data_IF_872295828025
#
_entry.id   IF_872295828025
#
_cell.length_a   1.000
_cell.length_b   1.000
_cell.length_c   1.000
_cell.angle_alpha   90.00
_cell.angle_beta   90.00
_cell.angle_gamma   90.00
#
_symmetry.space_group_name_H-M   'P 1'
#
loop_
_entity.id
_entity.type
_entity.pdbx_description
1 polymer ?
#
# COMPACT_ATOMS: atom_id res chain seq x y z
N UNK A 1 18.39 28.12 56.96
CA UNK A 1 19.98 28.19 56.47
C UNK A 1 19.08 27.60 54.98
N UNK A 2 19.05 27.58 54.09
CA UNK A 2 19.04 27.33 52.78
C UNK A 2 20.44 27.18 52.38
N UNK A 3 20.66 25.90 51.95
CA UNK A 3 22.17 25.30 50.99
C UNK A 3 21.60 25.08 49.61
N UNK A 4 22.13 26.16 48.94
CA UNK A 4 21.42 25.73 47.21
C UNK A 4 22.56 24.47 46.70
N UNK A 5 22.03 24.02 45.62
CA UNK A 5 22.57 23.39 44.91
C UNK A 5 22.29 23.60 43.52
N UNK A 6 23.15 23.92 42.29
CA UNK A 6 23.17 24.75 41.19
C UNK A 6 22.66 23.56 40.67
N UNK A 7 22.14 23.25 39.55
CA UNK A 7 21.39 22.53 38.44
C UNK A 7 22.37 22.69 37.24
N UNK A 8 23.14 21.52 37.00
CA UNK A 8 23.86 21.37 35.87
C UNK A 8 23.29 20.48 35.36
N UNK A 9 22.45 20.48 34.03
CA UNK A 9 21.87 19.86 33.30
C UNK A 9 22.07 20.31 31.55
N UNK A 10 22.56 20.13 31.41
CA UNK A 10 23.91 20.24 30.16
C UNK A 10 24.87 18.97 30.33
N UNK A 11 24.68 18.13 28.85
CA UNK A 11 25.77 16.68 28.16
C UNK A 11 25.09 15.73 28.35
N UNK A 12 24.18 15.59 27.18
CA UNK A 12 24.33 14.14 26.23
C UNK A 12 23.11 14.13 25.18
N UNK A 13 23.27 15.00 24.12
CA UNK A 13 22.46 14.30 23.39
C UNK A 13 23.09 14.79 21.92
N UNK A 14 24.49 14.00 21.46
CA UNK A 14 25.12 13.91 20.47
C UNK A 14 23.77 12.69 19.64
N UNK A 15 23.38 13.57 18.42
CA UNK A 15 22.63 12.88 17.52
C UNK A 15 23.21 13.04 16.32
N UNK A 16 24.19 12.30 15.86
CA UNK A 16 25.16 11.59 14.93
C UNK A 16 24.22 10.98 13.78
N UNK A 17 23.14 12.30 13.28
CA UNK A 17 22.64 12.09 11.97
C UNK A 17 23.12 11.30 10.95
N UNK A 18 24.21 10.19 10.57
CA UNK A 18 24.54 9.83 9.86
C UNK A 18 23.51 8.52 9.18
N UNK A 19 22.90 8.96 8.86
CA UNK A 19 21.91 7.99 7.46
C UNK A 19 22.61 7.38 6.68
N UNK A 20 23.41 5.96 6.89
CA UNK A 20 24.01 5.14 6.42
C UNK A 20 22.94 3.88 5.52
N UNK A 21 22.36 4.60 5.11
CA UNK A 21 21.49 3.79 4.22
C UNK A 21 22.16 2.57 3.28
N UNK A 22 22.23 1.38 3.33
CA UNK A 22 22.78 0.46 2.63
C UNK A 22 22.38 0.48 0.86
N UNK A 23 23.26 1.61 0.50
CA UNK A 23 22.39 1.98 -1.22
C UNK A 23 23.53 0.29 -1.99
N UNK A 24 23.95 -0.89 -1.15
CA UNK A 24 25.02 -1.70 -1.82
C UNK A 24 23.57 -3.01 -2.26
N UNK A 25 22.42 -3.18 -1.92
CA UNK A 25 21.77 -3.61 -2.38
C UNK A 25 20.83 -3.20 -3.82
N UNK A 26 21.03 -1.76 -4.03
CA UNK A 26 20.21 -1.27 -4.96
C UNK A 26 21.18 -1.21 -5.96
N UNK A 27 22.38 -1.77 -5.74
CA UNK A 27 23.31 -1.83 -7.25
C UNK A 27 23.11 -2.78 -7.95
N UNK A 28 22.75 -4.49 -7.46
CA UNK A 28 23.16 -5.21 -7.95
C UNK A 28 21.59 -5.88 -9.05
N UNK A 29 21.06 -5.31 -9.27
CA UNK A 29 19.76 -5.46 -10.14
C UNK A 29 18.75 -4.76 -11.02
N UNK A 30 19.72 -3.55 -10.76
CA UNK A 30 19.50 -2.17 -11.91
C UNK A 30 19.43 -2.14 -13.44
N UNK A 31 19.63 -3.06 -14.41
CA UNK A 31 20.00 -3.56 -15.78
C UNK A 31 18.79 -3.98 -16.55
N UNK A 32 18.06 -2.82 -16.48
CA UNK A 32 17.13 -3.21 -17.67
C UNK A 32 15.84 -4.52 -18.38
N UNK A 33 16.02 -5.14 -17.05
CA UNK A 33 15.04 -6.65 -16.94
C UNK A 33 14.18 -6.14 -17.13
N UNK A 34 13.15 -6.17 -17.82
CA UNK A 34 11.72 -6.29 -18.34
C UNK A 34 11.54 -7.73 -16.70
N UNK A 35 11.36 -7.41 -16.07
CA UNK A 35 10.95 -8.24 -14.74
C UNK A 35 9.78 -9.72 -15.13
N UNK A 36 10.68 -10.40 -15.45
CA UNK A 36 8.88 -11.81 -16.09
C UNK A 36 8.32 -11.87 -15.12
N UNK A 37 6.81 -11.91 -15.44
CA UNK A 37 6.06 -12.31 -14.57
C UNK A 37 5.44 -12.92 -14.92
N UNK A 38 5.41 -14.14 -13.92
CA UNK A 38 4.16 -15.04 -13.98
C UNK A 38 2.99 -15.47 -13.34
N UNK A 39 2.55 -16.08 -13.99
CA UNK A 39 0.87 -16.63 -12.82
C UNK A 39 0.94 -18.09 -13.41
N UNK A 40 0.05 -18.72 -12.14
CA UNK A 40 -0.58 -20.13 -12.35
C UNK A 40 -1.55 -20.35 -11.66
N UNK A 41 -2.34 -21.48 -12.14
CA UNK A 41 -3.68 -21.37 -11.44
C UNK A 41 -3.82 -22.97 -11.47
N UNK A 42 -4.12 -23.71 -10.21
CA UNK A 42 -4.22 -25.06 -9.83
C UNK A 42 -5.79 -25.14 -9.13
N UNK A 43 -6.56 -25.98 -9.92
CA UNK A 43 -7.72 -26.91 -8.98
C UNK A 43 -7.05 -27.36 -8.12
N UNK A 44 -7.72 -27.23 -6.47
CA UNK A 44 -7.47 -27.67 -5.40
C UNK A 44 -8.86 -28.70 -5.44
N UNK A 45 -8.41 -29.74 -4.73
CA UNK A 45 -9.59 -30.63 -4.43
C UNK A 45 -9.29 -31.18 -2.62
N UNK A 46 -9.66 -30.68 -1.91
CA UNK A 46 -9.69 -31.48 -0.40
C UNK A 46 -10.50 -32.77 -0.59
N UNK A 47 -9.95 -33.73 0.43
CA UNK A 47 -10.64 -35.06 0.73
C UNK A 47 -11.16 -34.97 1.43
N UNK A 48 -12.03 -33.90 2.53
CA UNK A 48 -12.08 -33.27 3.92
C UNK A 48 -14.03 -34.28 3.42
N UNK A 49 -13.84 -34.98 3.68
CA UNK A 49 -15.19 -36.07 3.77
C UNK A 49 -15.49 -36.06 5.58
N UNK A 50 -16.41 -35.02 5.89
CA UNK A 50 -16.80 -35.28 7.48
C UNK A 50 -17.20 -36.69 7.33
N UNK A 51 -16.79 -37.44 8.22
CA UNK A 51 -17.41 -38.37 8.44
C UNK A 51 -18.04 -37.82 10.25
N UNK A 52 -19.13 -37.30 8.83
CA UNK A 52 -20.47 -36.62 10.54
C UNK A 52 -20.89 -37.86 10.96
N UNK A 53 -20.08 -38.41 11.92
CA UNK A 53 -20.83 -39.41 13.16
C UNK A 53 -19.94 -39.87 13.95
N UNK A 54 -20.44 -38.97 14.97
CA UNK A 54 -19.65 -39.45 16.43
C UNK A 54 -18.84 -38.66 17.31
N UNK A 55 -19.17 -37.32 17.28
CA UNK A 55 -18.96 -37.00 18.64
C UNK A 55 -18.17 -36.95 19.70
N UNK A 56 -17.30 -35.69 19.90
CA UNK A 56 -16.70 -34.92 21.45
C UNK A 56 -15.72 -35.18 21.92
N UNK A 57 -14.33 -34.52 20.99
CA UNK A 57 -13.35 -34.56 21.39
C UNK A 57 -12.70 -33.56 21.21
N UNK A 58 -13.12 -32.23 21.20
CA UNK A 58 -11.93 -31.25 21.38
C UNK A 58 -11.50 -30.99 22.37
N UNK A 59 -10.12 -30.48 22.00
CA UNK A 59 -9.20 -30.05 23.02
C UNK A 59 -7.76 -31.43 23.48
N UNK A 60 -7.78 -32.07 22.18
CA UNK A 60 -6.34 -33.02 23.24
C UNK A 60 -6.01 -33.41 21.83
N UNK A 61 -4.87 -32.98 20.55
CA UNK A 61 -4.29 -33.79 20.06
C UNK A 61 -3.33 -32.66 19.27
N UNK A 62 -2.59 -31.49 20.07
CA UNK A 62 -1.92 -30.49 19.35
C UNK A 62 -0.33 -31.32 19.92
N UNK A 63 -0.14 -32.14 18.82
CA UNK A 63 1.34 -32.51 18.60
C UNK A 63 1.29 -33.92 17.78
N UNK A 64 1.88 -34.22 16.94
CA UNK A 64 2.36 -35.44 15.95
C UNK A 64 1.29 -35.78 15.09
N UNK A 65 0.47 -35.03 14.19
CA UNK A 65 0.01 -35.63 12.71
C UNK A 65 0.24 -35.25 11.90
N UNK A 66 1.50 -35.54 11.67
CA UNK A 66 2.03 -35.27 9.71
C UNK A 66 0.61 -36.27 8.92
N UNK A 67 0.62 -35.01 8.30
CA UNK A 67 -0.77 -35.17 7.15
C UNK A 67 -0.42 -36.03 6.29
N UNK A 68 -0.94 -37.55 5.74
CA UNK A 68 -0.37 -38.03 4.64
C UNK A 68 -0.51 -37.30 3.74
N UNK A 69 0.15 -36.96 2.59
CA UNK A 69 0.54 -36.48 1.12
C UNK A 69 -0.77 -36.45 0.09
N UNK A 70 -2.24 -37.51 0.62
CA UNK A 70 -2.54 -38.10 -0.16
C UNK A 70 -4.30 -37.70 0.51
N UNK A 71 -3.91 -36.18 1.87
CA UNK A 71 -5.97 -35.64 2.07
C UNK A 71 -6.15 -34.53 0.91
N UNK A 72 -5.23 -34.43 -0.23
CA UNK A 72 -5.85 -33.50 -1.26
C UNK A 72 -5.07 -33.50 -2.27
N UNK A 73 -5.41 -33.12 -3.78
CA UNK A 73 -5.20 -33.09 -4.80
C UNK A 73 -4.83 -31.76 -5.12
N UNK A 74 -4.10 -31.49 -6.37
CA UNK A 74 -3.73 -30.11 -6.98
C UNK A 74 -3.03 -30.64 -8.61
N UNK A 75 -4.09 -29.76 -9.33
CA UNK A 75 -4.36 -30.47 -10.64
C UNK A 75 -3.80 -28.56 -11.31
N UNK A 76 -2.94 -29.08 -12.44
CA UNK A 76 -2.64 -27.74 -13.16
C UNK A 76 -4.13 -27.02 -14.03
N UNK A 77 -4.17 -25.95 -13.90
CA UNK A 77 -5.44 -25.84 -14.85
C UNK A 77 -4.61 -24.76 -15.74
N UNK A 78 -3.62 -24.05 -15.66
CA UNK A 78 -3.37 -23.04 -16.51
C UNK A 78 -1.75 -22.38 -16.16
N UNK A 79 -0.90 -22.21 -16.75
CA UNK A 79 0.68 -21.51 -16.24
C UNK A 79 0.87 -20.81 -17.36
N UNK A 80 1.63 -19.50 -17.20
CA UNK A 80 2.37 -19.27 -17.67
C UNK A 80 3.99 -19.06 -17.65
N UNK A 81 4.19 -20.27 -16.64
CA UNK A 81 5.70 -20.41 -16.47
C UNK A 81 6.14 -21.72 -17.27
N UNK A 82 7.53 -21.55 -17.82
CA UNK A 82 8.26 -22.86 -18.43
C UNK A 82 7.53 -24.06 -17.58
N UNK A 83 7.77 -25.10 -18.64
CA UNK A 83 7.34 -26.76 -18.45
C UNK A 83 8.46 -27.67 -16.95
N UNK A 84 9.59 -26.88 -17.19
CA UNK A 84 10.59 -27.16 -16.05
C UNK A 84 9.97 -26.92 -14.59
N UNK A 85 9.75 -25.58 -14.24
CA UNK A 85 9.66 -24.89 -13.34
C UNK A 85 7.70 -24.58 -12.82
N UNK A 86 7.04 -25.45 -13.63
CA UNK A 86 5.79 -25.44 -12.94
C UNK A 86 5.78 -26.79 -12.18
N UNK A 87 6.27 -27.39 -12.17
CA UNK A 87 6.35 -28.73 -11.23
C UNK A 87 7.24 -28.84 -9.68
N UNK A 88 8.00 -27.94 -9.75
CA UNK A 88 8.64 -27.16 -8.59
C UNK A 88 7.88 -26.31 -7.67
N UNK A 89 7.09 -25.39 -8.66
CA UNK A 89 6.10 -24.58 -8.15
C UNK A 89 5.33 -25.35 -7.27
N UNK A 90 4.41 -26.25 -8.28
CA UNK A 90 3.45 -27.13 -7.30
C UNK A 90 3.87 -27.77 -6.19
N UNK A 91 5.28 -28.78 -6.34
CA UNK A 91 5.43 -29.12 -5.56
C UNK A 91 5.52 -28.03 -4.32
N UNK A 92 6.27 -26.88 -3.90
CA UNK A 92 6.00 -25.73 -2.95
C UNK A 92 4.55 -25.65 -2.67
N UNK A 93 3.96 -25.60 -3.71
CA UNK A 93 2.39 -25.29 -2.86
C UNK A 93 1.68 -26.26 -2.58
N UNK A 94 2.00 -27.64 -2.92
CA UNK A 94 1.23 -29.05 -1.75
C UNK A 94 2.09 -29.06 -0.58
N UNK A 95 3.50 -28.78 -0.09
CA UNK A 95 4.33 -28.75 0.50
C UNK A 95 3.56 -27.32 2.01
N UNK A 96 3.26 -26.42 1.20
CA UNK A 96 2.55 -25.04 2.37
C UNK A 96 1.06 -25.32 2.93
N UNK A 97 0.46 -26.31 1.29
CA UNK A 97 -1.36 -26.70 1.63
C UNK A 97 -0.87 -27.76 2.90
N UNK A 98 -0.32 -28.65 2.78
CA UNK A 98 -0.25 -29.95 3.60
C UNK A 98 -0.15 -29.41 5.29
N UNK A 99 0.65 -27.97 5.27
CA UNK A 99 1.15 -27.64 6.60
C UNK A 99 -0.37 -26.44 6.99
N UNK A 100 -1.40 -26.57 6.06
CA UNK A 100 -2.28 -25.02 6.48
C UNK A 100 -1.68 -23.77 6.55
N UNK A 101 -0.83 -23.72 5.47
CA UNK A 101 -0.38 -21.95 5.43
C UNK A 101 -1.07 -20.83 4.59
N UNK A 102 -1.75 -21.79 3.61
CA UNK A 102 -2.77 -20.75 2.91
C UNK A 102 -3.90 -20.59 3.44
N UNK A 103 -4.32 -19.66 3.85
CA UNK A 103 -5.79 -19.15 4.56
C UNK A 103 -6.92 -18.83 3.46
N UNK A 104 -7.90 -19.11 3.09
CA UNK A 104 -8.74 -18.83 2.42
C UNK A 104 -9.12 -17.29 2.33
N UNK A 105 -9.27 -16.68 0.91
CA UNK A 105 -9.23 -15.10 0.80
C UNK A 105 -7.89 -14.16 1.22
N UNK A 106 -7.14 -14.68 2.00
CA UNK A 106 -5.83 -13.77 2.44
C UNK A 106 -4.73 -14.29 1.05
N UNK A 107 -3.76 -13.66 0.40
CA UNK A 107 -2.73 -14.16 -0.18
C UNK A 107 -1.48 -14.28 0.77
N UNK A 108 -0.82 -15.29 0.43
CA UNK A 108 0.55 -15.49 1.18
C UNK A 108 1.96 -14.77 0.27
N UNK A 109 2.20 -14.12 1.09
CA UNK A 109 4.00 -14.01 -0.37
C UNK A 109 5.36 -14.46 0.26
N UNK A 110 5.88 -15.28 -0.57
CA UNK A 110 6.93 -15.66 0.05
C UNK A 110 8.06 -15.94 -1.22
N UNK A 111 9.06 -16.17 -1.29
CA UNK A 111 10.36 -16.33 -2.04
C UNK A 111 10.46 -17.96 -2.47
N UNK A 112 10.50 -18.28 -3.79
CA UNK A 112 10.19 -19.38 -4.46
C UNK A 112 11.58 -19.80 -5.42
N UNK A 113 12.56 -20.69 -4.87
CA UNK A 113 13.43 -21.31 -6.08
C UNK A 113 12.67 -22.06 -6.84
N UNK A 114 13.16 -21.05 -8.40
CA UNK A 114 12.72 -21.76 -9.97
C UNK A 114 13.81 -21.95 -10.70
N UNK A 115 13.20 -23.26 -11.36
CA UNK A 115 14.49 -23.23 -12.87
C UNK A 115 14.09 -22.44 -13.78
N UNK A 116 14.21 -20.95 -13.16
CA UNK A 116 13.61 -19.39 -14.36
C UNK A 116 15.01 -18.84 -14.37
N UNK A 117 15.29 -17.64 -15.40
CA UNK A 117 16.35 -17.11 -14.92
C UNK A 117 16.93 -16.40 -13.90
N UNK A 118 15.35 -15.58 -13.12
CA UNK A 118 15.78 -14.78 -11.87
C UNK A 118 16.12 -15.88 -10.52
N UNK A 119 16.38 -17.24 -10.60
CA UNK A 119 16.63 -18.52 -9.81
C UNK A 119 15.93 -18.20 -8.61
N UNK A 120 15.44 -17.18 -7.55
CA UNK A 120 14.64 -17.09 -6.72
C UNK A 120 13.66 -15.70 -6.81
N UNK A 121 12.31 -15.95 -6.74
CA UNK A 121 11.46 -14.90 -7.41
C UNK A 121 10.37 -14.93 -6.10
N UNK A 122 9.79 -13.51 -5.88
CA UNK A 122 9.01 -13.65 -5.08
C UNK A 122 7.50 -14.45 -5.51
N UNK A 123 7.12 -15.11 -5.07
CA UNK A 123 5.11 -16.10 -5.13
C UNK A 123 4.38 -15.46 -4.11
N UNK A 124 3.56 -14.39 -4.57
CA UNK A 124 2.09 -14.95 -4.18
C UNK A 124 1.13 -15.68 -4.45
N UNK A 125 0.59 -15.99 -3.71
CA UNK A 125 -0.36 -17.03 -3.77
C UNK A 125 -1.42 -17.31 -2.70
N UNK A 126 -2.72 -17.43 -3.23
CA UNK A 126 -4.38 -17.20 -2.62
C UNK A 126 -5.06 -18.48 -2.48
N UNK A 127 -5.84 -19.07 -1.72
CA UNK A 127 -6.43 -20.27 -2.27
C UNK A 127 -8.03 -19.77 -2.58
N UNK A 128 -8.34 -19.55 -3.11
CA UNK A 128 -9.98 -19.45 -3.85
C UNK A 128 -11.03 -20.31 -3.32
N UNK A 129 -12.04 -20.17 -2.50
CA UNK A 129 -12.56 -21.48 -2.05
C UNK A 129 -14.04 -21.54 -2.75
N UNK A 130 -14.52 -22.15 -3.44
CA UNK A 130 -15.27 -22.28 -3.76
C UNK A 130 -16.81 -21.72 -3.20
N UNK A 131 -17.73 -21.23 -3.57
CA UNK A 131 -18.89 -21.35 -2.85
C UNK A 131 -19.42 -23.07 -2.92
N UNK A 132 -20.46 -22.88 -1.85
CA UNK A 132 -21.07 -24.45 -1.73
C UNK A 132 -21.98 -24.51 -2.43
N UNK A 133 -21.98 -25.65 -3.36
CA UNK A 133 -23.57 -25.32 -4.20
C UNK A 133 -24.56 -26.45 -3.53
N UNK A 134 -26.04 -25.91 -3.35
CA UNK A 134 -26.83 -26.46 -2.43
C UNK A 134 -26.87 -28.17 -3.21
N UNK A 135 -26.53 -28.19 -3.99
CA UNK A 135 -26.86 -29.51 -4.87
C UNK A 135 -25.25 -30.48 -4.45
N UNK A 136 -24.37 -30.15 -3.63
CA UNK A 136 -23.25 -30.74 -3.62
C UNK A 136 -22.98 -29.89 -2.30
N UNK A 137 -23.21 -31.00 -1.14
CA UNK A 137 -22.84 -30.65 0.22
C UNK A 137 -21.49 -31.22 0.67
N UNK A 138 -21.23 -32.09 -0.27
CA UNK A 138 -20.01 -32.82 0.13
C UNK A 138 -18.37 -32.31 -0.92
N UNK A 139 -18.94 -31.46 -1.52
CA UNK A 139 -17.82 -30.62 -1.77
C UNK A 139 -16.99 -29.63 -1.09
N UNK A 140 -16.66 -29.94 0.42
CA UNK A 140 -15.93 -29.66 1.73
C UNK A 140 -14.52 -29.42 1.16
N UNK A 141 -14.09 -28.06 0.81
CA UNK A 141 -12.96 -27.53 0.34
C UNK A 141 -12.06 -27.29 -0.51
N UNK A 142 -13.45 -27.72 -1.70
CA UNK A 142 -12.66 -27.56 -2.89
C UNK A 142 -12.47 -25.81 -3.39
N UNK A 143 -11.12 -25.56 -4.27
CA UNK A 143 -11.17 -24.21 -4.41
C UNK A 143 -9.84 -23.91 -5.46
N UNK A 144 -9.28 -23.24 -5.91
CA UNK A 144 -8.62 -22.38 -6.79
C UNK A 144 -7.40 -21.82 -6.35
N UNK A 145 -6.15 -22.42 -6.65
CA UNK A 145 -5.37 -21.58 -5.86
C UNK A 145 -4.61 -20.98 -6.90
N UNK A 146 -4.13 -19.58 -6.53
CA UNK A 146 -3.57 -18.50 -7.76
C UNK A 146 -2.14 -18.26 -7.18
N UNK A 147 -1.26 -18.49 -8.07
CA UNK A 147 -0.14 -18.05 -7.80
C UNK A 147 0.08 -16.71 -8.58
N UNK A 148 0.98 -15.29 -8.30
CA UNK A 148 1.91 -14.95 -9.08
C UNK A 148 3.21 -14.50 -8.80
N UNK A 149 4.13 -14.63 -9.98
CA UNK A 149 5.52 -14.39 -9.75
C UNK A 149 5.96 -13.51 -10.21
N UNK A 150 7.26 -12.83 -9.46
CA UNK A 150 7.82 -11.92 -10.15
C UNK A 150 8.73 -10.83 -9.10
N UNK A 151 9.55 -10.44 -9.51
CA UNK A 151 10.28 -9.52 -8.35
C UNK A 151 11.01 -10.49 -7.09
N UNK A 152 11.25 -9.66 -6.14
CA UNK A 152 11.71 -10.21 -4.60
C UNK A 152 10.18 -10.64 -3.60
N UNK A 153 10.28 -11.04 -2.96
CA UNK A 153 9.42 -11.00 -1.83
C UNK A 153 8.75 -9.96 -1.04
N UNK A 154 10.09 -8.87 -1.05
CA UNK A 154 10.07 -8.06 -0.33
C UNK A 154 9.15 -6.58 -1.27
N UNK A 155 9.58 -7.06 -2.70
CA UNK A 155 8.60 -5.81 -3.73
C UNK A 155 7.60 -6.27 -3.91
N UNK A 156 7.21 -7.63 -3.62
CA UNK A 156 5.71 -8.16 -4.03
C UNK A 156 4.71 -7.60 -2.61
N UNK A 157 5.12 -7.70 -1.54
CA UNK A 157 4.79 -7.46 -0.51
C UNK A 157 4.25 -6.11 -0.25
N UNK A 158 5.02 -4.85 -1.34
CA UNK A 158 4.26 -3.88 -0.80
C UNK A 158 3.04 -3.50 -1.55
N UNK A 159 2.29 -4.33 -2.74
CA UNK A 159 1.16 -4.70 -3.72
C UNK A 159 0.30 -5.91 -2.98
N UNK A 160 1.03 -6.41 -1.81
CA UNK A 160 0.08 -7.66 -1.57
C UNK A 160 -1.67 -7.28 -1.34
N UNK A 161 -2.02 -6.03 -1.40
CA UNK A 161 -3.48 -5.52 -0.91
C UNK A 161 -3.79 -5.24 -2.48
N UNK A 162 -3.21 -5.23 -3.09
CA UNK A 162 -3.79 -4.88 -4.76
C UNK A 162 -4.01 -5.89 -5.37
N UNK A 163 -2.95 -7.22 -4.74
CA UNK A 163 -3.17 -8.47 -5.48
C UNK A 163 -4.05 -9.14 -4.70
N UNK A 164 -4.43 -9.19 -3.33
CA UNK A 164 -5.84 -9.63 -3.01
C UNK A 164 -6.91 -9.28 -3.57
N UNK A 165 -7.26 -7.75 -3.53
CA UNK A 165 -8.15 -7.38 -4.59
C UNK A 165 -8.33 -7.87 -5.89
N UNK A 166 -7.34 -8.21 -6.84
CA UNK A 166 -6.79 -8.80 -8.18
C UNK A 166 -7.63 -9.77 -7.97
N UNK A 167 -7.24 -10.52 -7.49
CA UNK A 167 -7.86 -12.38 -7.13
C UNK A 167 -8.95 -12.32 -6.99
N UNK A 168 -9.77 -11.46 -6.24
CA UNK A 168 -11.14 -11.37 -5.77
C UNK A 168 -11.86 -11.25 -6.62
N UNK A 169 -11.38 -10.59 -7.68
CA UNK A 169 -12.00 -9.71 -9.26
C UNK A 169 -12.12 -11.04 -10.12
N UNK A 170 -11.45 -12.12 -9.70
CA UNK A 170 -11.36 -13.78 -10.58
C UNK A 170 -13.10 -14.33 -10.05
N UNK A 171 -13.06 -13.88 -8.37
CA UNK A 171 -14.25 -14.59 -7.74
C UNK A 171 -15.46 -15.72 -8.85
N UNK A 172 -16.23 -14.81 -9.46
CA UNK A 172 -17.02 -14.62 -10.15
C UNK A 172 -17.00 -15.77 -11.03
N UNK A 173 -15.95 -15.25 -12.19
CA UNK A 173 -15.46 -15.86 -13.52
C UNK A 173 -14.83 -18.00 -13.40
N UNK A 174 -14.46 -17.89 -11.78
CA UNK A 174 -14.11 -19.18 -11.00
C UNK A 174 -15.09 -20.39 -10.80
N UNK A 175 -16.47 -18.85 -10.42
CA UNK A 175 -17.96 -20.15 -10.09
C UNK A 175 -18.57 -20.76 -11.51
N UNK A 176 -17.66 -20.44 -12.54
CA UNK A 176 -18.29 -21.24 -13.69
C UNK A 176 -18.00 -22.86 -13.64
N UNK A 177 -18.88 -23.89 -13.81
CA UNK A 177 -18.58 -24.97 -14.09
C UNK A 177 -17.24 -25.18 -15.23
N UNK A 178 -17.19 -26.36 -14.74
CA UNK A 178 -15.77 -27.01 -15.86
C UNK A 178 -14.58 -25.25 -16.35
N UNK A 179 -14.83 -24.35 -16.40
CA UNK A 179 -13.87 -23.35 -16.13
C UNK A 179 -14.06 -22.66 -17.93
N UNK A 180 -15.12 -23.11 -18.34
CA UNK A 180 -15.44 -23.27 -19.84
C UNK A 180 -14.84 -21.51 -19.94
N UNK A 181 -14.78 -20.17 -19.40
CA UNK A 181 -14.50 -18.74 -20.31
C UNK A 181 -13.07 -19.37 -19.59
N UNK A 182 -12.18 -20.24 -19.09
CA UNK A 182 -10.62 -20.32 -19.23
C UNK A 182 -9.52 -19.42 -20.41
N UNK A 183 -9.86 -19.53 -21.43
CA UNK A 183 -9.19 -18.69 -22.88
C UNK A 183 -10.08 -17.83 -23.32
N UNK A 184 -11.22 -16.93 -22.87
CA UNK A 184 -11.72 -15.80 -23.39
C UNK A 184 -11.53 -15.02 -21.98
N UNK A 185 -11.94 -15.43 -20.65
CA UNK A 185 -12.00 -14.51 -19.68
C UNK A 185 -10.74 -14.84 -18.36
N UNK A 186 -10.35 -15.69 -18.17
CA UNK A 186 -9.66 -16.00 -16.72
C UNK A 186 -7.96 -16.02 -17.46
N UNK A 187 -7.73 -16.45 -18.43
CA UNK A 187 -6.13 -16.59 -19.27
C UNK A 187 -5.96 -14.87 -19.24
N UNK A 188 -6.63 -14.55 -20.15
CA UNK A 188 -6.53 -12.79 -20.27
C UNK A 188 -6.57 -11.78 -18.96
N UNK A 189 -7.35 -12.38 -18.10
CA UNK A 189 -7.25 -11.30 -16.57
C UNK A 189 -5.89 -12.30 -15.99
N UNK A 190 -5.91 -13.37 -15.58
CA UNK A 190 -4.46 -13.65 -14.86
C UNK A 190 -3.02 -13.18 -15.49
N UNK A 191 -2.85 -13.17 -17.11
CA UNK A 191 -1.98 -12.39 -17.95
C UNK A 191 -1.48 -11.21 -17.36
N UNK A 192 -2.54 -9.77 -17.31
CA UNK A 192 -2.43 -8.74 -17.07
C UNK A 192 -2.09 -8.47 -15.08
N UNK A 193 -2.17 -9.06 -14.42
CA UNK A 193 -1.87 -8.56 -12.87
C UNK A 193 -0.67 -7.64 -13.09
N UNK A 194 -0.17 -8.24 -13.44
CA UNK A 194 1.34 -7.14 -13.13
C UNK A 194 0.79 -5.64 -13.71
N UNK A 195 0.35 -5.80 -14.95
CA UNK A 195 0.31 -4.01 -15.47
C UNK A 195 -1.21 -3.95 -14.54
N UNK A 196 -1.98 -4.87 -14.06
CA UNK A 196 -3.25 -3.76 -13.43
C UNK A 196 -3.15 -3.51 -11.96
N UNK A 197 -1.96 -4.27 -10.98
CA UNK A 197 -1.99 -4.45 -9.89
C UNK A 197 -0.58 -3.50 -9.57
N UNK A 198 0.15 -3.64 -10.17
CA UNK A 198 1.26 -3.16 -10.30
C UNK A 198 1.91 -2.14 -10.83
N UNK A 199 1.83 -1.53 -11.94
CA UNK A 199 1.99 -0.62 -13.10
C UNK A 199 1.37 0.85 -12.85
N UNK A 200 0.43 1.36 -11.62
CA UNK A 200 -0.66 1.63 -11.41
C UNK A 200 0.20 2.78 -11.71
N UNK A 201 1.05 2.62 -10.50
CA UNK A 201 1.84 4.51 -9.77
C UNK A 201 2.45 4.31 -11.01
N UNK A 202 3.42 3.86 -12.03
CA UNK A 202 4.33 4.50 -13.04
C UNK A 202 3.42 4.60 -14.03
N UNK A 203 2.54 4.66 -14.29
CA UNK A 203 1.41 5.29 -15.06
C UNK A 203 1.03 6.37 -15.09
N UNK A 204 0.54 6.68 -13.65
CA UNK A 204 0.22 8.12 -13.06
C UNK A 204 1.10 8.84 -13.20
N UNK A 205 2.87 8.40 -12.89
CA UNK A 205 3.61 9.10 -12.22
C UNK A 205 4.27 9.15 -14.40
N UNK A 206 4.10 9.18 -15.25
CA UNK A 206 4.24 9.39 -16.28
C UNK A 206 3.06 10.13 -16.84
N UNK A 207 1.85 9.90 -16.85
CA UNK A 207 0.90 11.10 -16.84
C UNK A 207 1.24 12.26 -16.60
N UNK A 208 1.70 12.64 -15.31
CA UNK A 208 1.39 13.55 -14.32
C UNK A 208 3.07 14.47 -14.67
N UNK A 209 3.79 14.00 -14.59
CA UNK A 209 5.73 13.94 -14.89
C UNK A 209 5.06 15.32 -13.97
N UNK A 210 6.16 16.29 -14.34
CA UNK A 210 6.64 17.21 -13.17
C UNK A 210 5.79 17.49 -12.53
N UNK A 211 4.45 17.36 -12.66
CA UNK A 211 2.64 17.69 -12.24
C UNK A 211 2.66 16.77 -11.27
N UNK A 212 3.63 15.89 -10.96
CA UNK A 212 3.07 14.92 -9.63
C UNK A 212 3.25 15.65 -8.47
N UNK A 213 3.92 16.83 -7.85
CA UNK A 213 3.66 16.77 -6.35
C UNK A 213 2.18 17.28 -5.82
N UNK A 214 1.69 17.86 -7.01
CA UNK A 214 0.44 18.22 -7.25
C UNK A 214 -0.58 17.47 -6.42
N UNK A 215 -0.95 16.27 -7.22
CA UNK A 215 -0.91 15.04 -6.42
C UNK A 215 -0.93 14.44 -5.34
N UNK A 216 0.65 14.39 -5.05
CA UNK A 216 1.11 14.14 -3.54
C UNK A 216 0.54 14.98 -2.27
N UNK A 217 0.27 16.16 -2.82
CA UNK A 217 0.00 17.35 -1.93
C UNK A 217 -1.56 17.05 -1.81
N UNK A 218 -2.75 17.02 -2.87
CA UNK A 218 -4.01 16.51 -2.94
C UNK A 218 -4.22 15.59 -1.85
N UNK A 219 -3.45 14.12 -2.09
CA UNK A 219 -3.44 12.80 -0.86
C UNK A 219 -2.67 12.91 -0.02
N UNK A 220 -2.55 14.70 0.84
CA UNK A 220 -2.02 14.15 2.00
C UNK A 220 -2.94 15.28 2.51
N UNK A 221 -3.63 16.12 1.41
CA UNK A 221 -4.85 17.32 2.62
C UNK A 221 -5.92 16.62 2.19
N UNK A 222 -6.26 15.65 1.51
CA UNK A 222 -7.42 15.07 1.47
C UNK A 222 -8.61 15.39 0.38
N UNK A 223 -7.49 16.23 -0.31
CA UNK A 223 -8.20 17.15 -1.81
C UNK A 223 -8.76 16.22 -2.87
N UNK A 224 -10.04 16.04 -3.29
CA UNK A 224 -10.22 15.12 -4.23
C UNK A 224 -9.67 15.30 -5.38
N UNK A 225 -9.47 14.94 -5.94
CA UNK A 225 -9.08 14.87 -7.49
C UNK A 225 -10.73 14.39 -8.67
N UNK A 226 -10.50 14.72 -9.63
CA UNK A 226 -11.64 14.33 -10.52
C UNK A 226 -10.76 14.84 -11.76
N UNK A 227 -10.60 13.85 -12.91
CA UNK A 227 -10.09 13.47 -14.18
C UNK A 227 -11.18 13.42 -15.06
N UNK A 228 -10.95 14.00 -16.24
CA UNK A 228 -11.85 14.70 -17.33
C UNK A 228 -11.25 14.16 -18.21
N UNK A 229 -12.07 13.90 -19.30
CA UNK A 229 -11.61 14.00 -20.34
C UNK A 229 -10.90 12.59 -20.99
N UNK A 230 -10.66 11.44 -19.92
CA UNK A 230 -10.05 10.09 -19.73
C UNK A 230 -10.67 9.38 -20.23
N UNK A 231 -9.67 7.65 -20.27
CA UNK A 231 -10.46 6.38 -20.32
C UNK A 231 -10.65 5.83 -18.71
N UNK A 232 -11.94 5.39 -18.13
CA UNK A 232 -11.85 4.20 -16.80
C UNK A 232 -10.39 3.88 -16.42
N UNK A 233 -9.69 3.42 -16.93
CA UNK A 233 -8.39 3.41 -16.90
C UNK A 233 -7.50 4.19 -15.78
N UNK A 234 -7.13 5.17 -16.38
CA UNK A 234 -7.04 6.10 -16.23
C UNK A 234 -7.12 6.79 -14.90
N UNK A 235 -8.74 7.00 -14.64
CA UNK A 235 -9.14 7.58 -13.68
C UNK A 235 -9.18 6.43 -12.38
N UNK A 236 -9.17 5.18 -12.75
CA UNK A 236 -9.07 3.48 -11.82
C UNK A 236 -7.36 4.26 -11.18
N UNK A 237 -6.78 4.51 -11.94
CA UNK A 237 -5.04 4.24 -12.08
C UNK A 237 -5.04 5.52 -10.77
N UNK A 238 -5.61 6.69 -11.26
CA UNK A 238 -5.07 8.20 -10.70
C UNK A 238 -5.67 8.37 -9.27
N UNK A 239 -7.44 7.26 -9.22
CA UNK A 239 -7.59 6.55 -7.59
C UNK A 239 -7.35 6.14 -6.53
N UNK A 240 -6.42 4.87 -7.32
CA UNK A 240 -5.58 3.87 -6.99
C UNK A 240 -3.66 4.47 -5.88
N UNK A 241 -3.72 5.43 -6.96
CA UNK A 241 -2.15 6.00 -6.12
C UNK A 241 -2.92 7.54 -5.50
N UNK A 242 -3.66 8.04 -5.46
CA UNK A 242 -4.49 9.08 -4.24
C UNK A 242 -4.22 7.98 -2.97
N UNK A 243 -5.14 6.78 -3.35
CA UNK A 243 -5.15 5.95 -1.82
C UNK A 243 -3.86 5.41 -1.45
N UNK A 244 -3.10 5.29 -2.23
CA UNK A 244 -1.67 5.32 -1.78
C UNK A 244 -0.84 5.69 -0.91
N UNK A 245 -1.12 6.82 -2.00
CA UNK A 245 -0.45 7.79 -1.49
C UNK A 245 -1.27 8.41 -0.25
N UNK A 246 -2.40 8.75 0.25
CA UNK A 246 -2.75 8.87 1.37
C UNK A 246 -2.21 8.32 2.71
N UNK A 247 -2.58 8.94 3.95
CA UNK A 247 -2.44 8.86 5.01
C UNK A 247 -4.06 7.88 5.93
N UNK A 248 -4.86 7.82 4.60
CA UNK A 248 -5.99 7.41 4.99
C UNK A 248 -5.84 5.83 5.42
N UNK A 249 -6.14 4.69 6.59
CA UNK A 249 -5.69 3.59 6.91
C UNK A 249 -5.00 3.70 8.11
N UNK A 250 -4.26 4.10 8.95
CA UNK A 250 -3.21 4.49 9.85
C UNK A 250 -4.00 4.91 11.32
N UNK A 251 -5.57 5.73 10.95
CA UNK A 251 -6.11 6.00 12.09
C UNK A 251 -6.96 4.66 12.52
N UNK A 252 -6.26 4.02 13.73
CA UNK A 252 -7.16 3.18 14.63
C UNK A 252 -8.28 4.19 15.23
N UNK A 253 -9.18 4.12 14.44
CA UNK A 253 -10.17 5.49 15.39
C UNK A 253 -11.57 5.17 14.52
N UNK A 254 -12.57 4.86 14.94
CA UNK A 254 -13.76 3.97 14.88
C UNK A 254 -14.89 5.27 14.44
N UNK A 255 -15.62 4.37 13.14
CA UNK A 255 -16.64 5.35 12.64
C UNK A 255 -16.60 6.92 12.39
N UNK A 256 -15.88 7.39 12.48
CA UNK A 256 -15.92 9.10 12.32
C UNK A 256 -14.99 9.25 11.08
N UNK A 257 -14.54 8.08 10.56
CA UNK A 257 -14.26 8.60 8.76
C UNK A 257 -15.24 9.25 7.86
N UNK A 258 -16.06 8.68 8.02
CA UNK A 258 -17.55 9.63 7.27
C UNK A 258 -17.58 11.27 7.67
N UNK A 259 -17.37 11.53 8.92
CA UNK A 259 -17.15 12.83 9.46
C UNK A 259 -16.25 13.38 9.12
N UNK A 260 -14.88 12.98 9.11
CA UNK A 260 -13.42 13.41 8.27
C UNK A 260 -13.73 14.54 7.02
N UNK A 261 -14.72 13.66 5.83
CA UNK A 261 -15.02 13.76 4.85
C UNK A 261 -16.29 15.32 5.03
N UNK A 262 -16.69 15.15 5.22
CA UNK A 262 -17.87 15.94 5.72
C UNK A 262 -17.79 17.60 6.46
N UNK A 263 -16.74 17.72 8.05
CA UNK A 263 -16.53 18.74 7.93
C UNK A 263 -15.54 19.45 7.99
N UNK A 264 -14.89 18.86 6.51
CA UNK A 264 -14.30 19.62 5.51
C UNK A 264 -14.41 20.63 4.49
N UNK A 265 -16.32 19.83 4.31
CA UNK A 265 -16.91 21.12 3.43
C UNK A 265 -17.50 22.66 3.25
N UNK A 266 -17.06 23.06 4.67
CA UNK A 266 -17.56 24.32 4.98
C UNK A 266 -16.34 25.12 4.44
N UNK A 267 -15.02 25.46 4.07
CA UNK A 267 -13.86 25.94 3.08
C UNK A 267 -14.27 25.52 2.16
N UNK A 268 -14.48 26.22 1.09
CA UNK A 268 -13.85 26.00 -0.40
C UNK A 268 -12.98 25.54 -0.80
N UNK A 269 -12.32 24.76 -0.55
CA UNK A 269 -11.44 23.70 -1.09
C UNK A 269 -11.54 23.00 -2.23
N UNK A 270 -11.47 23.86 -3.58
CA UNK A 270 -11.67 23.47 -5.19
C UNK A 270 -10.99 22.51 -5.70
N UNK A 271 -11.47 21.20 -6.01
CA UNK A 271 -10.98 20.32 -6.14
C UNK A 271 -10.14 19.77 -7.32
N UNK A 272 -9.05 19.15 -7.04
CA UNK A 272 -7.96 19.61 -8.18
C UNK A 272 -8.29 19.26 -9.39
N UNK A 273 -8.49 19.27 -10.84
CA UNK A 273 -8.72 18.91 -11.50
C UNK A 273 -7.97 18.66 -12.55
N UNK A 274 -7.51 17.34 -13.37
CA UNK A 274 -7.02 17.04 -14.31
C UNK A 274 -7.63 16.82 -15.59
N UNK A 275 -7.42 17.04 -16.62
CA UNK A 275 -8.15 17.71 -17.50
C UNK A 275 -6.56 16.88 -18.81
N UNK A 276 -7.49 15.33 -19.32
CA UNK A 276 -6.28 14.67 -20.24
C UNK A 276 -7.01 15.08 -21.68
N UNK A 277 -7.86 16.04 -21.79
CA UNK A 277 -8.15 16.49 -23.37
C UNK A 277 -6.78 16.96 -23.90
N UNK A 278 -5.05 17.08 -23.36
CA UNK A 278 -3.81 17.57 -23.84
C UNK A 278 -2.93 16.68 -23.26
N UNK A 279 -1.52 16.16 -24.13
CA UNK A 279 -0.51 15.63 -23.49
C UNK A 279 0.49 16.27 -23.41
N UNK A 280 1.43 16.48 -22.14
CA UNK A 280 0.92 16.36 -20.89
C UNK A 280 -0.66 16.80 -20.90
N UNK A 281 -1.45 16.20 -19.58
CA UNK A 281 -2.29 16.77 -18.99
C UNK A 281 -2.33 18.15 -18.09
N UNK A 282 -3.28 19.09 -18.49
CA UNK A 282 -3.83 20.25 -17.69
C UNK A 282 -4.35 20.17 -16.45
N UNK A 283 -3.61 20.61 -15.42
CA UNK A 283 -4.55 20.40 -13.79
C UNK A 283 -5.14 22.24 -13.73
N UNK A 284 -5.99 21.81 -13.13
CA UNK A 284 -6.30 23.13 -12.38
C UNK A 284 -6.39 23.07 -11.07
N UNK A 285 -6.34 24.31 -10.10
CA UNK A 285 -6.58 24.22 -8.86
C UNK A 285 -5.31 23.41 -8.39
N UNK A 286 -4.49 23.10 -9.14
CA UNK A 286 -3.18 22.82 -8.43
C UNK A 286 -2.21 23.45 -7.46
N UNK A 287 -2.54 22.91 -6.04
CA UNK A 287 -1.62 23.62 -4.87
C UNK A 287 -0.47 22.34 -4.81
N UNK A 288 0.87 22.50 -4.35
CA UNK A 288 1.79 22.24 -4.30
C UNK A 288 2.68 22.75 -2.13
N UNK A 289 3.50 22.00 -2.37
CA UNK A 289 5.02 22.87 -1.15
C UNK A 289 5.53 22.19 -1.85
N UNK A 290 6.61 22.76 -0.91
CA UNK A 290 7.93 22.06 -0.99
C UNK A 290 8.26 21.07 -0.91
N UNK A 291 7.40 20.31 0.65
CA UNK A 291 7.82 19.08 0.83
C UNK A 291 8.04 17.96 -0.19
N UNK A 292 6.31 17.91 -1.19
CA UNK A 292 5.55 17.22 -2.42
C UNK A 292 6.83 17.68 -3.22
N UNK A 293 7.53 18.63 -3.34
CA UNK A 293 7.99 19.11 -4.64
C UNK A 293 9.44 18.57 -4.41
N UNK A 294 10.04 18.57 -3.22
CA UNK A 294 11.31 17.72 -2.99
C UNK A 294 11.02 16.33 -3.16
N UNK A 295 10.02 15.81 -2.71
CA UNK A 295 10.01 14.11 -3.02
C UNK A 295 9.56 13.78 -4.89
N UNK A 296 9.39 14.56 -5.63
CA UNK A 296 8.84 15.19 -7.37
C UNK A 296 9.75 14.63 -8.24
N UNK A 297 11.09 14.44 -7.69
CA UNK A 297 12.10 14.37 -8.25
C UNK A 297 12.76 12.71 -8.21
N UNK A 298 12.63 12.17 -6.68
CA UNK A 298 12.55 10.63 -6.37
C UNK A 298 11.92 9.86 -7.23
N UNK A 299 10.60 10.83 -8.35
CA UNK A 299 9.39 9.70 -8.57
C UNK A 299 9.63 9.59 -9.95
N UNK A 300 10.25 10.67 -10.62
CA UNK A 300 11.01 10.80 -11.96
C UNK A 300 11.71 10.23 -11.98
N UNK A 301 12.37 10.47 -11.47
CA UNK A 301 13.83 9.32 -11.46
C UNK A 301 13.53 7.74 -11.61
N UNK A 302 12.57 7.36 -10.63
CA UNK A 302 12.51 5.82 -10.83
C UNK A 302 11.39 5.87 -12.06
N UNK A 303 10.59 6.49 -12.21
CA UNK A 303 9.57 6.45 -13.20
C UNK A 303 10.39 6.15 -14.87
N UNK A 304 11.53 7.40 -15.24
CA UNK A 304 12.58 7.40 -16.16
C UNK A 304 13.53 5.66 -15.76
N UNK A 305 13.27 5.10 -14.85
CA UNK A 305 14.03 3.19 -15.16
C UNK A 305 13.14 2.22 -14.78
N UNK A 306 11.92 2.68 -15.40
CA UNK A 306 10.66 1.87 -15.51
C UNK A 306 10.28 0.41 -14.29
N UNK A 307 11.17 1.40 -13.22
CA UNK A 307 10.54 0.34 -11.45
C UNK A 307 9.56 1.10 -10.59
N UNK A 308 8.26 0.11 -11.04
CA UNK A 308 6.89 0.09 -10.23
C UNK A 308 7.21 0.01 -8.66
N UNK A 309 8.30 -1.04 -8.51
CA UNK A 309 8.44 -1.19 -7.23
C UNK A 309 9.03 0.04 -6.73
N UNK A 310 10.38 0.67 -7.08
CA UNK A 310 10.76 1.15 -6.54
C UNK A 310 9.77 2.63 -6.62
N UNK A 311 9.19 2.64 -6.93
CA UNK A 311 8.26 3.76 -6.60
C UNK A 311 7.39 3.98 -6.18
N UNK A 312 6.95 2.78 -5.41
CA UNK A 312 6.01 2.13 -4.58
C UNK A 312 6.80 2.40 -2.98
N UNK A 313 7.96 2.10 -3.24
CA UNK A 313 9.25 2.14 -2.07
C UNK A 313 9.09 4.03 -1.68
N UNK A 314 9.54 4.21 -2.55
CA UNK A 314 9.39 6.10 -2.54
C UNK A 314 8.10 6.44 -1.95
N UNK A 315 6.97 6.10 -2.74
CA UNK A 315 5.61 6.00 -2.56
C UNK A 315 5.34 6.14 -0.26
N UNK A 316 5.85 4.66 0.17
CA UNK A 316 5.36 4.55 0.88
C UNK A 316 6.70 5.36 1.92
N UNK A 317 7.61 5.42 1.63
CA UNK A 317 9.00 6.92 2.44
C UNK A 317 8.47 7.79 2.56
N UNK A 318 7.72 8.47 1.07
CA UNK A 318 6.94 9.58 1.54
C UNK A 318 5.79 10.00 2.52
N UNK A 319 5.06 8.75 2.52
CA UNK A 319 3.92 8.97 3.57
C UNK A 319 4.38 8.85 5.03
N UNK A 320 5.86 7.74 5.31
CA UNK A 320 6.25 7.24 6.74
C UNK A 320 6.91 8.93 6.82
N UNK A 321 7.58 9.58 5.87
CA UNK A 321 8.03 10.88 6.67
C UNK A 321 6.71 11.57 7.00
N UNK A 322 5.83 12.07 6.29
CA UNK A 322 4.50 12.65 6.31
C UNK A 322 4.20 12.47 7.81
N UNK A 323 3.69 11.00 8.45
CA UNK A 323 3.25 10.62 9.39
C UNK A 323 4.42 11.07 10.85
N UNK A 324 5.86 11.12 10.39
CA UNK A 324 6.44 11.14 11.43
C UNK A 324 6.79 12.94 12.09
N UNK A 325 6.43 13.51 10.97
CA UNK A 325 6.25 15.26 10.60
C UNK A 325 4.83 15.50 11.49
N UNK A 326 3.56 14.79 11.10
CA UNK A 326 2.86 15.15 11.78
C UNK A 326 2.45 14.15 13.38
N UNK A 327 3.13 14.00 13.55
CA UNK A 327 3.38 13.24 15.39
C UNK A 327 4.29 14.29 15.86
N UNK A 328 5.30 14.51 15.22
CA UNK A 328 6.28 15.94 16.04
C UNK A 328 5.30 16.99 15.87
N UNK A 329 4.75 17.26 14.79
CA UNK A 329 3.57 18.36 15.44
C UNK A 329 2.61 18.28 16.56
N UNK A 330 2.15 17.23 16.69
CA UNK A 330 0.96 16.73 17.61
C UNK A 330 1.70 17.03 19.04
N UNK A 331 2.81 16.50 19.32
CA UNK A 331 3.96 17.04 20.29
C UNK A 331 3.85 17.89 20.59
N UNK A 332 4.57 18.54 19.88
CA UNK A 332 5.01 20.30 19.81
C UNK A 332 3.61 21.14 20.03
N UNK A 333 2.16 20.62 19.28
CA UNK A 333 1.01 21.66 19.78
C UNK A 333 0.99 21.25 21.29
N UNK A 334 0.68 20.61 21.79
CA UNK A 334 0.58 19.65 23.12
C UNK A 334 1.68 20.48 24.26
N UNK A 335 2.44 20.44 24.04
CA UNK A 335 3.47 21.36 24.56
C UNK A 335 3.43 22.72 24.73
N UNK A 336 3.28 23.35 23.52
CA UNK A 336 2.90 24.48 23.27
C UNK A 336 1.98 25.44 23.99
N UNK A 337 0.35 24.69 24.42
CA UNK A 337 -0.54 24.50 25.77
C UNK A 337 0.14 25.37 27.14
N UNK A 338 1.56 24.81 27.27
CA UNK A 338 2.07 25.12 28.51
C UNK A 338 3.61 26.14 28.50
N UNK A 339 3.48 26.45 27.11
CA UNK A 339 5.09 26.99 27.13
C UNK A 339 4.99 27.57 25.41
N UNK A 340 5.46 29.07 25.75
CA UNK A 340 6.31 29.92 24.52
C UNK A 340 7.27 29.67 23.64
N UNK A 341 7.66 28.98 24.45
CA UNK A 341 9.01 28.28 23.72
C UNK A 341 8.49 27.42 22.73
N UNK A 342 7.81 26.49 23.48
CA UNK A 342 7.51 25.46 22.55
C UNK A 342 6.97 25.96 21.32
N UNK A 343 5.71 26.83 21.12
CA UNK A 343 5.03 27.62 20.67
C UNK A 343 6.17 27.87 19.49
N UNK A 344 7.37 28.84 19.57
CA UNK A 344 8.43 29.04 18.51
C UNK A 344 9.10 27.92 17.74
N UNK A 345 9.49 26.96 18.72
CA UNK A 345 9.78 25.57 17.94
C UNK A 345 8.44 25.28 17.07
N UNK A 346 7.66 25.28 17.11
CA UNK A 346 6.50 24.28 16.24
C UNK A 346 6.70 25.25 15.22
N UNK A 347 6.46 26.87 15.52
CA UNK A 347 6.85 27.65 13.71
C UNK A 347 8.08 27.29 13.05
N UNK A 348 8.97 26.97 13.85
CA UNK A 348 10.33 26.61 13.50
C UNK A 348 10.35 25.28 12.74
N UNK A 349 9.50 24.48 12.99
CA UNK A 349 9.63 22.73 12.34
C UNK A 349 8.51 22.97 11.49
N UNK A 350 7.74 24.07 11.75
CA UNK A 350 6.52 23.89 10.35
C UNK A 350 7.39 24.67 8.96
N UNK A 351 8.08 25.78 9.41
CA UNK A 351 8.96 26.16 8.36
C UNK A 351 10.11 25.33 7.45
N UNK A 352 10.57 24.18 8.82
CA UNK A 352 12.08 23.71 8.14
C UNK A 352 11.12 22.21 7.22
N UNK A 353 10.15 21.33 7.62
CA UNK A 353 9.12 20.56 7.15
C UNK A 353 8.97 20.60 5.43
N UNK A 354 8.94 21.58 5.10
CA UNK A 354 7.87 22.50 4.24
C UNK A 354 6.67 21.64 3.77
N UNK A 355 6.26 20.72 4.78
CA UNK A 355 4.93 20.16 4.62
C UNK A 355 3.74 21.18 5.38
N UNK A 356 4.06 22.28 6.15
CA UNK A 356 3.29 22.99 7.06
C UNK A 356 1.90 23.50 6.88
N UNK A 357 1.23 23.31 5.89
CA UNK A 357 -0.04 23.87 5.55
C UNK A 357 -0.65 22.10 5.55
N UNK A 358 0.03 20.93 5.30
CA UNK A 358 -1.24 19.51 4.77
C UNK A 358 -0.99 19.65 6.70
N UNK A 359 0.29 19.73 7.41
CA UNK A 359 0.18 19.15 8.58
C UNK A 359 -0.79 19.65 9.29
N UNK A 360 -1.12 21.53 9.26
CA UNK A 360 -2.14 22.18 10.50
C UNK A 360 -3.29 21.74 9.68
N UNK A 361 -3.63 21.37 8.47
CA UNK A 361 -4.76 21.24 8.23
C UNK A 361 -5.52 20.14 8.73
N UNK A 362 -4.41 19.03 8.90
CA UNK A 362 -4.80 17.58 9.81
C UNK A 362 -4.78 17.95 11.64
N UNK A 363 -3.44 18.82 11.18
CA UNK A 363 -3.70 18.53 12.86
C UNK A 363 -5.12 19.53 13.43
N UNK A 364 -5.65 20.27 12.76
CA UNK A 364 -6.76 21.06 12.70
C UNK A 364 -7.77 20.03 12.83
N UNK A 365 -8.33 19.42 11.83
CA UNK A 365 -9.28 17.84 11.91
C UNK A 365 -9.37 17.13 12.92
N UNK A 366 -8.13 16.95 13.41
CA UNK A 366 -8.25 15.71 14.83
C UNK A 366 -7.95 16.26 15.81
N UNK A 367 -7.74 18.02 15.93
CA UNK A 367 -8.35 18.49 17.43
C UNK A 367 -9.28 19.26 17.61
N UNK A 368 -10.36 18.74 16.07
CA UNK A 368 -11.91 19.95 16.58
C UNK A 368 -12.16 20.10 18.05
N UNK A 369 -12.30 18.58 18.68
CA UNK A 369 -12.89 18.73 19.61
C UNK A 369 -12.17 19.36 21.28
N UNK A 370 -10.96 20.02 20.72
CA UNK A 370 -9.85 20.69 21.74
C UNK A 370 -9.34 22.21 21.29
N UNK A 371 -9.71 23.18 22.06
CA UNK A 371 -10.34 24.57 21.51
C UNK A 371 -8.62 25.20 22.23
N UNK A 372 -8.46 24.31 23.13
CA UNK A 372 -6.69 25.36 23.34
C UNK A 372 -6.27 24.47 21.72
N UNK A 373 -5.83 23.52 21.63
CA UNK A 373 -5.21 23.22 20.72
C UNK A 373 -5.49 23.67 19.29
N UNK A 374 -6.80 23.85 19.03
CA UNK A 374 -7.02 24.91 17.59
C UNK A 374 -6.72 26.06 17.92
N UNK A 375 -6.83 26.87 19.21
CA UNK A 375 -6.22 28.35 19.51
C UNK A 375 -4.79 28.14 18.96
N UNK A 376 -4.19 27.37 19.38
CA UNK A 376 -2.50 27.04 18.78
C UNK A 376 -2.25 27.04 17.18
N UNK A 377 -2.77 26.47 17.10
CA UNK A 377 -3.12 25.87 15.08
C UNK A 377 -3.53 27.28 14.58
N UNK A 378 -4.42 28.05 15.18
CA UNK A 378 -4.57 29.25 14.16
C UNK A 378 -3.53 30.35 14.63
N UNK A 379 -2.59 29.75 15.50
CA UNK A 379 -1.77 31.19 15.64
C UNK A 379 -0.73 31.04 14.98
N UNK A 380 -0.40 29.61 14.72
CA UNK A 380 0.50 29.08 13.95
C UNK A 380 0.31 29.20 12.63
N UNK A 381 -0.78 28.98 12.17
CA UNK A 381 -1.09 29.31 10.46
C UNK A 381 -1.17 30.95 10.42
N UNK A 382 -1.73 32.07 11.35
CA UNK A 382 -1.33 33.54 11.72
C UNK A 382 0.07 33.76 10.90
N UNK A 383 1.39 33.02 12.02
CA UNK A 383 2.50 33.30 12.06
C UNK A 383 3.19 32.63 10.24
N UNK A 384 2.30 31.69 9.88
CA UNK A 384 3.29 31.35 8.58
C UNK A 384 2.79 32.41 7.81
N UNK A 385 1.56 32.83 7.10
CA UNK A 385 0.87 33.76 6.62
C UNK A 385 1.76 35.25 6.42
N UNK A 386 1.87 35.56 7.81
CA UNK A 386 2.31 36.88 8.07
C UNK A 386 3.92 36.86 7.15
N UNK A 387 4.93 35.52 7.56
CA UNK A 387 6.31 35.41 7.13
C UNK A 387 6.25 35.17 5.73
N UNK A 388 5.26 34.46 4.92
CA UNK A 388 4.90 34.44 3.16
C UNK A 388 5.18 35.79 2.70
N UNK A 389 4.05 36.42 3.42
CA UNK A 389 3.83 37.27 3.11
C UNK A 389 5.06 38.40 2.98
N UNK A 390 5.83 38.30 3.96
CA UNK A 390 7.12 39.16 4.61
C UNK A 390 8.00 38.88 3.11
N UNK A 391 8.36 37.97 2.76
CA UNK A 391 9.27 37.10 1.49
C UNK A 391 8.39 37.18 -0.02
N UNK A 392 7.57 37.51 -0.21
CA UNK A 392 7.33 37.73 -1.41
C UNK A 392 7.37 39.47 -1.68
#
# INVERSE_FOLDING_TARGET
>A
MFTSQTSSFQDSIDVEERDDFDSEEITGYIQKTQLNSYYTIYLYQGTRSEAAAENAAWNQRRADSTTSLDDFSLTLIDSSLPSEAEPELRTYISRRLSKGALLGGMGNIATVELSIPEQAVGCYCCLVEQERSPEQPDADGNGYVICFMGGSEKWLNLFRLELDKYVQGLHSSLQTPELLNLESEVRPYLSRWYEESVMHIHRVVQLVQNNISFLLHAALSHTLVEVNNSDERTKTDVSRFIKAASLQGLSQQDTTTASLCKAISEDTQSDLIIDCSTSPPTLSNAVSNRFCDDWSQAFLNAAERCNPFLLRQILENFKLKAIQDMNSLKRLVRQAEMSHYALFRSCRFLQGCGNGDVLLQNARAEHSDMPEACSIITVLEEFLRDQSQAHA
#
